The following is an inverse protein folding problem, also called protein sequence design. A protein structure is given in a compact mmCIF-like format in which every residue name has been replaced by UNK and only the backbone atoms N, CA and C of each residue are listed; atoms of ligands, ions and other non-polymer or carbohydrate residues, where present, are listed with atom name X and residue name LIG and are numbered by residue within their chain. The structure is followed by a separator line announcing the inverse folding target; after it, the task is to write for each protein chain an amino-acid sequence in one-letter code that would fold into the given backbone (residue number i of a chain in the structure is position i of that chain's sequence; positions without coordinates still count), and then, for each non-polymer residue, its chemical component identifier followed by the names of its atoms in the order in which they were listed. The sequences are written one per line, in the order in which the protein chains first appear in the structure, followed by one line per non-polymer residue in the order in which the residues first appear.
data_IF_758520605305
#
_entry.id   IF_758520605305
#
_cell.length_a   1.000
_cell.length_b   1.000
_cell.length_c   1.000
_cell.angle_alpha   90.00
_cell.angle_beta   90.00
_cell.angle_gamma   90.00
#
_symmetry.space_group_name_H-M   'P 1'
#
loop_
_entity.id
_entity.type
_entity.pdbx_description
1 polymer ?
#
# COMPACT_ATOMS: atom_id res chain seq x y z
N UNK A 1 -4.99 -74.67 -36.92
CA UNK A 1 -5.03 -73.65 -35.97
C UNK A 1 -6.31 -74.05 -35.45
N UNK A 2 -6.95 -73.93 -34.20
CA UNK A 2 -7.51 -74.57 -33.48
C UNK A 2 -8.56 -72.99 -33.56
N UNK A 3 -9.98 -73.58 -33.99
CA UNK A 3 -11.23 -72.22 -33.74
C UNK A 3 -11.02 -71.33 -32.88
N UNK A 4 -10.68 -71.96 -31.80
CA UNK A 4 -10.63 -70.89 -30.35
C UNK A 4 -9.59 -69.89 -30.73
N UNK A 5 -8.26 -70.77 -31.47
CA UNK A 5 -7.28 -70.00 -31.16
C UNK A 5 -7.29 -68.88 -32.64
N UNK A 6 -7.93 -68.89 -33.68
CA UNK A 6 -8.25 -67.98 -34.44
C UNK A 6 -9.22 -67.07 -33.64
N UNK A 7 -10.35 -67.35 -32.83
CA UNK A 7 -11.04 -66.16 -32.34
C UNK A 7 -9.92 -65.03 -31.70
N UNK A 8 -8.97 -65.82 -30.49
CA UNK A 8 -7.94 -64.78 -29.90
C UNK A 8 -7.15 -64.12 -30.68
N UNK A 9 -6.51 -64.50 -31.91
CA UNK A 9 -5.91 -63.88 -33.23
C UNK A 9 -7.03 -62.31 -33.16
N UNK A 10 -8.22 -63.04 -33.93
CA UNK A 10 -9.02 -61.55 -34.12
C UNK A 10 -9.50 -60.94 -33.05
N UNK A 11 -9.51 -61.53 -31.80
CA UNK A 11 -10.00 -60.76 -30.67
C UNK A 11 -8.82 -59.48 -30.27
N UNK A 12 -7.60 -59.82 -30.54
CA UNK A 12 -6.63 -59.17 -30.12
C UNK A 12 -6.28 -58.13 -31.59
N UNK A 13 -6.12 -58.41 -32.60
CA UNK A 13 -6.33 -57.36 -33.22
C UNK A 13 -7.07 -56.04 -33.59
N UNK A 14 -8.68 -56.77 -33.42
CA UNK A 14 -10.05 -55.77 -33.37
C UNK A 14 -9.94 -54.80 -31.99
N UNK A 15 -9.35 -54.96 -30.97
CA UNK A 15 -8.75 -54.43 -29.54
C UNK A 15 -7.96 -53.46 -30.04
N UNK A 16 -6.88 -53.79 -30.52
CA UNK A 16 -5.11 -53.18 -31.25
C UNK A 16 -6.07 -52.26 -32.03
N UNK A 17 -6.83 -52.22 -32.90
CA UNK A 17 -7.01 -51.31 -33.87
C UNK A 17 -8.78 -50.38 -33.51
N UNK A 18 -9.16 -50.71 -32.25
CA UNK A 18 -9.92 -49.92 -31.19
C UNK A 18 -9.55 -48.41 -31.30
N UNK A 19 -10.02 -47.39 -32.07
CA UNK A 19 -9.43 -46.32 -31.49
C UNK A 19 -9.93 -45.30 -30.48
N UNK A 20 -11.13 -45.96 -29.79
CA UNK A 20 -11.32 -45.21 -28.76
C UNK A 20 -12.23 -46.01 -27.66
N UNK A 21 -12.11 -45.85 -26.17
CA UNK A 21 -13.42 -46.73 -25.37
C UNK A 21 -14.43 -47.47 -25.92
N UNK A 22 -15.27 -46.42 -26.64
CA UNK A 22 -16.58 -47.11 -27.22
C UNK A 22 -16.47 -48.28 -28.61
N UNK A 23 -15.47 -47.88 -28.90
CA UNK A 23 -15.02 -48.96 -30.34
C UNK A 23 -14.54 -50.35 -29.45
N UNK A 24 -13.72 -49.91 -28.54
CA UNK A 24 -13.22 -51.10 -27.61
C UNK A 24 -14.27 -51.64 -27.30
N UNK A 25 -15.13 -51.26 -26.08
CA UNK A 25 -16.40 -51.86 -25.77
C UNK A 25 -17.09 -52.55 -26.95
N UNK A 26 -17.76 -52.07 -27.92
CA UNK A 26 -18.13 -52.48 -29.00
C UNK A 26 -17.33 -53.92 -29.49
N UNK A 27 -16.30 -53.77 -29.57
CA UNK A 27 -15.42 -54.97 -29.86
C UNK A 27 -15.34 -56.55 -28.85
N UNK A 28 -15.42 -55.90 -27.79
CA UNK A 28 -15.24 -56.89 -26.39
C UNK A 28 -17.02 -57.31 -26.82
N UNK A 29 -18.12 -56.79 -26.73
CA UNK A 29 -19.15 -57.51 -27.21
C UNK A 29 -19.36 -58.78 -27.51
N UNK A 30 -18.34 -58.39 -28.98
CA UNK A 30 -18.86 -59.00 -29.91
C UNK A 30 -17.82 -60.69 -29.60
N UNK A 31 -16.83 -60.41 -28.49
CA UNK A 31 -16.34 -61.94 -28.10
C UNK A 31 -16.65 -62.38 -26.92
N UNK A 32 -17.08 -61.22 -26.05
CA UNK A 32 -16.84 -61.14 -24.28
C UNK A 32 -18.43 -61.30 -24.00
N UNK A 33 -19.32 -60.81 -24.85
CA UNK A 33 -20.81 -60.07 -24.70
C UNK A 33 -21.62 -61.41 -23.89
N UNK A 34 -23.25 -61.31 -24.18
CA UNK A 34 -23.93 -62.23 -23.62
C UNK A 34 -24.24 -63.27 -24.89
N UNK A 35 -23.92 -62.90 -26.20
CA UNK A 35 -23.79 -63.67 -27.46
C UNK A 35 -22.76 -63.63 -28.11
N UNK A 36 -21.90 -63.60 -27.45
CA UNK A 36 -20.44 -63.30 -28.08
C UNK A 36 -19.71 -65.03 -28.31
N UNK A 37 -18.84 -64.36 -29.32
CA UNK A 37 -18.13 -66.17 -29.99
C UNK A 37 -17.69 -66.98 -28.48
N UNK A 38 -16.97 -66.21 -27.47
CA UNK A 38 -16.54 -67.10 -26.37
C UNK A 38 -17.78 -67.25 -25.79
N UNK A 39 -18.52 -66.71 -25.56
CA UNK A 39 -19.81 -67.56 -24.70
C UNK A 39 -20.76 -68.36 -25.15
N UNK A 40 -20.77 -68.22 -26.57
CA UNK A 40 -21.69 -69.28 -27.29
C UNK A 40 -20.48 -70.58 -27.26
N UNK A 41 -19.92 -70.79 -27.29
CA UNK A 41 -18.33 -72.11 -27.18
C UNK A 41 -18.64 -72.43 -25.79
N UNK A 42 -18.55 -71.30 -24.43
CA UNK A 42 -19.02 -71.94 -23.57
C UNK A 42 -19.94 -72.63 -23.05
N UNK A 43 -21.53 -72.11 -23.76
CA UNK A 43 -22.82 -72.90 -24.22
C UNK A 43 -22.82 -74.29 -24.53
N UNK A 44 -21.85 -74.20 -25.53
CA UNK A 44 -21.49 -75.40 -26.19
C UNK A 44 -21.23 -76.58 -25.35
N UNK A 45 -20.70 -76.43 -24.08
CA UNK A 45 -20.03 -77.35 -22.95
C UNK A 45 -20.98 -78.60 -22.53
N UNK A 46 -22.21 -77.97 -22.12
CA UNK A 46 -23.25 -78.41 -21.86
C UNK A 46 -23.77 -79.65 -22.90
N UNK A 47 -23.55 -79.71 -24.02
CA UNK A 47 -23.48 -81.13 -25.19
C UNK A 47 -22.83 -81.75 -24.89
N UNK A 48 -21.21 -81.76 -24.10
CA UNK A 48 -20.62 -82.41 -24.15
C UNK A 48 -20.52 -83.64 -22.85
N UNK A 49 -19.62 -85.02 -23.01
CA UNK A 49 -19.35 -86.26 -22.13
C UNK A 49 -18.29 -85.62 -20.55
N UNK A 50 -19.00 -85.75 -19.59
CA UNK A 50 -18.08 -84.84 -18.09
C UNK A 50 -16.68 -84.77 -18.54
N UNK A 51 -15.54 -85.54 -18.72
CA UNK A 51 -14.06 -85.58 -19.04
C UNK A 51 -14.06 -84.75 -20.26
N UNK A 52 -14.92 -84.81 -21.15
CA UNK A 52 -14.61 -84.00 -22.48
C UNK A 52 -15.11 -82.45 -22.23
N UNK A 53 -15.82 -82.59 -21.57
CA UNK A 53 -16.20 -81.00 -21.20
C UNK A 53 -15.33 -80.57 -19.75
N UNK A 54 -14.33 -81.14 -19.05
CA UNK A 54 -13.15 -80.52 -18.47
C UNK A 54 -11.81 -79.81 -19.06
N UNK A 55 -11.76 -80.71 -20.17
CA UNK A 55 -10.77 -80.49 -20.80
C UNK A 55 -11.03 -79.20 -22.07
N UNK A 56 -12.29 -79.37 -22.67
CA UNK A 56 -12.32 -78.47 -23.28
C UNK A 56 -12.66 -77.02 -22.57
N UNK A 57 -13.52 -77.08 -21.57
CA UNK A 57 -13.79 -76.22 -20.68
C UNK A 57 -12.26 -75.45 -20.14
N UNK A 58 -11.02 -75.93 -19.98
CA UNK A 58 -9.71 -74.90 -19.74
C UNK A 58 -9.17 -74.43 -20.90
N UNK A 59 -9.69 -74.96 -21.94
CA UNK A 59 -8.72 -74.38 -23.13
C UNK A 59 -9.59 -73.19 -23.26
N UNK A 60 -11.34 -72.94 -23.35
CA UNK A 60 -12.52 -71.93 -23.54
C UNK A 60 -11.74 -70.93 -22.75
N UNK A 61 -11.61 -70.85 -21.20
CA UNK A 61 -11.17 -70.12 -19.98
C UNK A 61 -9.68 -69.71 -20.41
N UNK A 62 -8.62 -70.56 -20.71
CA UNK A 62 -7.06 -70.15 -21.22
C UNK A 62 -7.44 -68.95 -22.55
N UNK A 63 -8.04 -69.67 -23.73
CA UNK A 63 -8.61 -68.27 -24.48
C UNK A 63 -9.33 -67.33 -23.69
N UNK A 64 -10.10 -67.10 -23.09
CA UNK A 64 -10.75 -66.04 -22.44
C UNK A 64 -9.88 -65.02 -21.94
N UNK A 65 -8.91 -66.01 -21.03
CA UNK A 65 -8.28 -65.11 -20.30
C UNK A 65 -7.15 -64.48 -21.20
N UNK A 66 -6.84 -64.79 -22.31
CA UNK A 66 -6.32 -64.24 -23.60
C UNK A 66 -6.36 -62.71 -23.93
N UNK A 67 -7.76 -63.11 -24.03
CA UNK A 67 -8.67 -62.19 -24.73
C UNK A 67 -9.24 -60.92 -23.56
N UNK A 68 -9.32 -61.28 -22.15
CA UNK A 68 -9.49 -60.20 -21.76
C UNK A 68 -8.27 -59.59 -21.12
N UNK A 69 -7.03 -60.09 -20.92
CA UNK A 69 -5.92 -59.44 -21.04
C UNK A 69 -5.64 -58.44 -22.26
N UNK A 70 -5.63 -58.98 -23.34
CA UNK A 70 -5.34 -57.99 -24.09
C UNK A 70 -6.44 -57.06 -24.46
N UNK A 71 -7.81 -57.22 -23.98
CA UNK A 71 -8.74 -56.12 -23.43
C UNK A 71 -8.33 -55.07 -22.64
N UNK A 72 -8.06 -55.53 -21.40
CA UNK A 72 -7.00 -54.75 -20.51
C UNK A 72 -6.09 -53.57 -20.73
N UNK A 73 -4.93 -54.77 -21.38
CA UNK A 73 -4.02 -53.74 -21.81
C UNK A 73 -4.87 -52.97 -22.79
N UNK A 74 -5.36 -52.82 -24.01
CA UNK A 74 -5.36 -51.85 -24.72
C UNK A 74 -6.54 -51.08 -24.17
N UNK A 75 -7.50 -51.11 -23.16
CA UNK A 75 -8.06 -50.20 -21.94
C UNK A 75 -7.01 -49.38 -21.47
N UNK A 76 -6.01 -49.80 -20.72
CA UNK A 76 -5.03 -48.95 -20.18
C UNK A 76 -4.36 -48.24 -20.75
N UNK A 77 -4.13 -48.55 -22.37
CA UNK A 77 -2.78 -47.90 -23.08
C UNK A 77 -4.13 -46.63 -24.01
N UNK A 78 -4.99 -46.90 -23.87
CA UNK A 78 -6.71 -45.72 -24.47
C UNK A 78 -6.19 -44.53 -23.33
N UNK A 79 -6.56 -45.00 -21.81
CA UNK A 79 -6.61 -44.45 -20.58
C UNK A 79 -5.32 -43.30 -20.62
N UNK A 80 -3.64 -44.37 -20.70
CA UNK A 80 -3.16 -43.44 -20.59
C UNK A 80 -2.64 -42.36 -21.85
N UNK A 81 -2.70 -42.59 -23.20
CA UNK A 81 -2.81 -41.99 -24.49
C UNK A 81 -3.98 -40.56 -24.02
N UNK A 82 -4.97 -40.57 -23.20
CA UNK A 82 -5.89 -39.66 -23.36
C UNK A 82 -5.62 -38.48 -21.83
N UNK A 83 -4.92 -39.78 -20.83
CA UNK A 83 -4.52 -38.58 -19.45
C UNK A 83 -3.20 -37.89 -20.48
N UNK A 84 -2.06 -38.36 -20.97
CA UNK A 84 -1.16 -37.68 -21.64
C UNK A 84 -1.11 -36.15 -22.43
N UNK A 85 -2.18 -36.61 -23.33
CA UNK A 85 -2.95 -35.64 -24.16
C UNK A 85 -3.36 -34.61 -23.32
N UNK A 86 -4.32 -34.67 -22.29
CA UNK A 86 -4.74 -33.73 -21.26
C UNK A 86 -3.75 -32.96 -20.71
N UNK A 87 -2.93 -33.83 -20.46
CA UNK A 87 -1.44 -33.20 -19.63
C UNK A 87 -0.93 -32.51 -20.68
N UNK A 88 -0.52 -32.43 -21.62
CA UNK A 88 0.25 -31.70 -22.96
C UNK A 88 -0.66 -30.53 -22.90
N UNK A 89 -1.96 -30.73 -23.04
CA UNK A 89 -3.16 -29.37 -22.86
C UNK A 89 -3.05 -28.69 -21.82
N UNK A 90 -3.03 -28.73 -21.17
CA UNK A 90 -2.94 -28.42 -19.50
C UNK A 90 -1.34 -27.93 -19.43
N UNK A 91 -0.45 -27.95 -19.94
CA UNK A 91 1.43 -28.09 -19.68
C UNK A 91 1.14 -26.28 -19.44
N UNK A 92 1.78 -25.99 -18.52
CA UNK A 92 1.90 -24.20 -18.74
C UNK A 92 3.72 -24.42 -18.53
N UNK A 93 3.77 -23.06 -19.63
CA UNK A 93 5.35 -23.26 -19.33
C UNK A 93 5.72 -22.68 -18.15
N UNK A 94 6.95 -23.28 -17.35
CA UNK A 94 7.09 -22.31 -16.07
C UNK A 94 8.55 -21.99 -16.16
N UNK A 95 8.96 -21.54 -17.27
CA UNK A 95 10.14 -20.68 -17.01
C UNK A 95 9.87 -19.48 -18.08
N UNK A 96 8.09 -19.24 -17.83
CA UNK A 96 8.01 -17.78 -18.08
C UNK A 96 7.97 -16.94 -16.16
N UNK A 97 8.77 -15.89 -16.25
CA UNK A 97 8.64 -14.93 -15.24
C UNK A 97 6.56 -15.47 -14.61
N UNK A 98 6.89 -15.87 -12.97
CA UNK A 98 5.72 -15.58 -12.21
C UNK A 98 5.34 -14.17 -12.55
N UNK A 99 4.11 -13.88 -11.72
CA UNK A 99 3.43 -12.37 -12.05
C UNK A 99 4.14 -12.26 -10.83
N UNK A 100 5.09 -10.76 -11.02
CA UNK A 100 5.91 -9.76 -10.15
C UNK A 100 4.93 -9.69 -9.12
N UNK A 101 5.62 -9.50 -7.72
CA UNK A 101 4.40 -9.20 -6.34
C UNK A 101 5.01 -7.45 -6.78
N UNK A 102 3.69 -6.63 -6.78
CA UNK A 102 3.32 -5.13 -7.00
C UNK A 102 4.46 -4.80 -5.51
N UNK A 103 5.53 -4.30 -6.12
CA UNK A 103 6.72 -3.38 -5.42
C UNK A 103 5.34 -2.02 -4.68
N UNK A 104 5.44 -2.32 -3.07
CA UNK A 104 5.13 -0.87 -2.56
C UNK A 104 5.88 0.18 -2.82
N UNK A 105 5.09 1.20 -2.07
CA UNK A 105 5.94 2.43 -2.03
C UNK A 105 5.69 3.41 -1.11
N UNK A 106 6.23 4.05 -0.94
CA UNK A 106 6.10 5.28 0.24
C UNK A 106 4.95 6.10 -0.42
N UNK A 107 4.05 6.52 0.62
CA UNK A 107 2.87 7.35 0.57
C UNK A 107 3.51 9.04 0.26
N UNK A 108 2.85 9.15 -0.94
CA UNK A 108 3.33 10.74 -1.30
C UNK A 108 3.77 11.73 -0.16
N UNK A 109 2.80 11.81 1.03
CA UNK A 109 2.68 12.65 2.59
C UNK A 109 3.71 12.02 3.27
N UNK A 110 4.05 11.03 3.29
CA UNK A 110 5.52 10.66 4.12
C UNK A 110 6.85 10.74 2.92
N UNK A 111 6.63 10.89 2.06
CA UNK A 111 7.87 11.14 0.99
C UNK A 111 8.07 12.59 0.78
N UNK A 112 7.27 13.59 1.41
CA UNK A 112 7.31 14.90 1.73
C UNK A 112 7.99 15.08 2.67
N UNK A 113 7.76 14.47 3.90
CA UNK A 113 7.98 14.65 5.48
C UNK A 113 9.19 14.15 5.16
N UNK A 114 9.82 12.90 5.12
CA UNK A 114 11.36 12.66 4.76
C UNK A 114 11.96 13.72 4.11
N UNK A 115 11.67 13.98 2.46
CA UNK A 115 12.27 15.08 2.00
C UNK A 115 12.74 16.22 3.17
N UNK A 116 11.60 16.76 3.66
CA UNK A 116 11.48 17.75 4.57
C UNK A 116 12.52 18.03 5.67
N UNK A 117 12.25 17.01 6.37
CA UNK A 117 13.35 16.40 7.62
C UNK A 117 14.99 16.26 6.81
N UNK A 118 15.23 16.20 5.56
CA UNK A 118 16.52 15.64 5.38
C UNK A 118 17.08 17.07 4.62
N UNK A 119 16.19 18.19 4.01
CA UNK A 119 16.84 19.43 3.75
C UNK A 119 17.43 20.53 5.00
N UNK A 120 16.32 19.90 6.10
CA UNK A 120 16.66 20.87 7.58
C UNK A 120 17.96 20.24 7.93
N UNK A 121 18.07 18.72 8.56
CA UNK A 121 18.71 18.19 9.06
C UNK A 121 20.26 19.05 8.17
N UNK A 122 20.19 18.88 7.04
CA UNK A 122 21.34 19.43 6.25
C UNK A 122 21.59 20.33 6.38
N UNK A 123 21.20 21.39 6.97
CA UNK A 123 21.47 22.92 7.46
C UNK A 123 21.62 23.06 9.06
N UNK A 124 21.64 21.76 9.66
CA UNK A 124 21.56 21.79 10.87
C UNK A 124 20.55 22.52 12.05
N UNK A 125 19.08 21.87 11.75
CA UNK A 125 18.32 21.68 12.40
C UNK A 125 18.01 19.72 12.85
N UNK A 126 17.87 20.18 14.23
CA UNK A 126 17.36 18.89 14.64
C UNK A 126 15.76 18.37 14.61
N UNK A 127 15.39 17.33 14.90
CA UNK A 127 13.80 16.89 14.67
C UNK A 127 13.54 16.53 15.45
N UNK A 128 12.17 17.35 16.43
CA UNK A 128 11.78 16.68 17.22
C UNK A 128 10.22 15.91 17.14
N UNK A 129 10.13 14.89 17.78
CA UNK A 129 8.39 14.33 17.74
C UNK A 129 7.94 14.34 19.39
N UNK A 130 6.79 14.61 19.23
CA UNK A 130 6.18 14.60 20.73
C UNK A 130 4.72 14.33 20.59
N UNK A 131 3.59 14.72 21.41
CA UNK A 131 2.18 14.16 21.52
C UNK A 131 1.76 14.44 20.71
N UNK A 132 0.28 13.85 20.51
CA UNK A 132 -0.61 14.38 19.92
C UNK A 132 -2.19 14.76 20.75
N UNK A 133 -2.25 14.82 21.32
CA UNK A 133 -2.78 14.83 22.93
C UNK A 133 -2.42 16.31 23.54
N UNK A 134 -2.98 16.98 23.42
CA UNK A 134 -2.10 18.13 24.51
C UNK A 134 -3.05 19.09 25.72
N UNK A 135 -1.79 19.55 26.48
CA UNK A 135 -2.66 20.50 27.13
C UNK A 135 -3.60 21.39 26.41
N UNK A 136 -4.43 22.81 27.36
CA UNK A 136 -4.80 23.95 27.01
C UNK A 136 -3.64 24.84 26.62
N UNK A 137 -3.15 24.66 28.01
CA UNK A 137 -1.71 25.35 28.00
C UNK A 137 -0.62 25.40 27.16
N UNK A 138 -0.06 24.15 26.68
CA UNK A 138 0.99 23.71 25.74
C UNK A 138 0.50 24.34 24.60
N UNK A 139 -1.27 24.21 24.28
CA UNK A 139 -1.22 23.87 22.71
C UNK A 139 -1.46 25.54 22.67
N UNK A 140 -2.13 26.70 23.42
CA UNK A 140 -2.51 27.78 23.31
C UNK A 140 -1.82 28.89 24.25
N UNK A 141 -1.98 28.26 25.58
CA UNK A 141 -1.32 29.56 26.74
C UNK A 141 -0.02 29.90 26.39
N UNK A 142 0.73 28.76 26.05
CA UNK A 142 2.19 29.24 25.65
C UNK A 142 2.74 29.80 25.14
N UNK A 143 1.78 29.82 23.79
CA UNK A 143 2.36 30.58 22.29
C UNK A 143 1.40 31.67 22.18
N UNK A 144 0.74 32.33 23.58
CA UNK A 144 -0.07 33.61 23.60
C UNK A 144 -1.08 33.99 23.00
N UNK A 145 -1.53 33.03 22.69
CA UNK A 145 -3.30 32.66 22.38
C UNK A 145 -4.08 32.68 23.85
N UNK A 146 -4.78 34.09 23.67
CA UNK A 146 -5.85 34.67 24.86
C UNK A 146 -7.07 32.95 25.41
N UNK A 147 -7.92 33.32 25.85
CA UNK A 147 -8.54 32.36 26.46
C UNK A 147 -9.69 32.86 25.26
N UNK A 148 -10.28 34.19 25.21
CA UNK A 148 -11.22 34.33 24.11
C UNK A 148 -10.65 33.86 22.79
N UNK A 149 -10.02 33.62 22.34
CA UNK A 149 -9.28 33.31 20.76
C UNK A 149 -10.05 32.01 19.81
N UNK A 150 -10.77 32.88 19.15
CA UNK A 150 -11.89 31.67 17.95
C UNK A 150 -10.86 30.50 18.34
N UNK A 151 -9.92 30.21 17.73
CA UNK A 151 -9.39 28.88 17.60
C UNK A 151 -9.13 28.06 18.69
N UNK A 152 -9.35 28.58 20.09
CA UNK A 152 -10.33 27.52 21.32
C UNK A 152 -11.29 27.39 20.85
N UNK A 153 -12.32 27.53 20.39
CA UNK A 153 -13.37 27.10 20.44
C UNK A 153 -13.83 26.10 19.80
N UNK A 154 -14.66 25.29 20.69
CA UNK A 154 -15.06 23.89 20.33
C UNK A 154 -15.61 23.71 18.91
N UNK A 155 -15.87 24.59 18.15
CA UNK A 155 -15.64 24.40 16.32
C UNK A 155 -14.82 23.94 15.38
N UNK A 156 -13.62 24.51 15.84
CA UNK A 156 -12.24 24.69 15.48
C UNK A 156 -11.38 23.36 15.83
N UNK A 157 -11.51 22.67 17.38
CA UNK A 157 -10.42 22.35 17.88
C UNK A 157 -11.30 20.56 18.80
N UNK A 158 -10.78 19.76 18.71
CA UNK A 158 -11.05 18.49 19.26
C UNK A 158 -10.44 17.93 20.61
N UNK A 159 -11.68 18.45 21.62
CA UNK A 159 -11.10 17.85 22.99
C UNK A 159 -11.73 16.73 22.83
N UNK A 160 -10.78 15.63 24.08
CA UNK A 160 -11.08 14.54 24.16
C UNK A 160 -11.51 14.39 25.70
N UNK A 161 -12.02 13.40 26.24
CA UNK A 161 -12.21 13.02 27.25
C UNK A 161 -11.22 12.76 27.92
N UNK A 162 -11.00 13.52 29.10
CA UNK A 162 -10.10 13.33 29.69
C UNK A 162 -9.44 14.93 29.92
N UNK A 163 -8.98 15.29 31.37
CA UNK A 163 -8.36 16.42 31.76
C UNK A 163 -7.15 16.25 31.99
N UNK A 164 -6.55 17.32 32.60
CA UNK A 164 -4.83 17.79 32.59
C UNK A 164 -4.87 17.67 34.16
N UNK A 165 -3.79 17.87 35.02
CA UNK A 165 -3.25 17.73 36.29
C UNK A 165 -4.14 19.35 36.89
N UNK A 166 -4.67 20.05 35.88
CA UNK A 166 -5.56 21.37 36.40
C UNK A 166 -7.17 21.38 36.16
N UNK A 167 -7.31 20.16 35.80
CA UNK A 167 -8.58 19.73 35.41
C UNK A 167 -9.45 20.42 33.83
N UNK A 168 -8.51 21.04 33.43
CA UNK A 168 -9.12 21.78 32.13
C UNK A 168 -9.17 20.67 31.38
N UNK A 169 -9.60 20.47 30.06
CA UNK A 169 -9.84 19.76 29.06
C UNK A 169 -9.09 19.34 28.17
N UNK A 170 -8.47 18.17 27.74
CA UNK A 170 -7.30 17.61 26.81
C UNK A 170 -8.08 17.74 25.54
N UNK A 171 -7.46 18.02 24.83
CA UNK A 171 -7.32 18.30 23.41
C UNK A 171 -6.31 17.66 22.32
N UNK A 172 -6.53 17.46 20.65
CA UNK A 172 -6.07 16.82 20.19
C UNK A 172 -5.44 18.13 19.48
N UNK A 173 -3.81 18.31 19.18
CA UNK A 173 -3.32 19.48 19.18
C UNK A 173 -3.75 20.06 17.36
N UNK A 174 -4.00 21.72 17.41
CA UNK A 174 -4.07 22.32 16.17
C UNK A 174 -2.99 22.24 14.95
N UNK A 175 -1.63 22.35 15.80
CA UNK A 175 -0.65 22.68 15.27
C UNK A 175 0.37 22.09 15.72
N UNK A 176 1.84 21.96 15.30
CA UNK A 176 2.95 21.43 15.92
C UNK A 176 3.37 22.19 16.75
N UNK A 177 3.02 23.30 17.00
CA UNK A 177 3.97 24.18 17.67
C UNK A 177 3.88 24.26 19.27
N UNK A 178 3.31 23.43 19.89
CA UNK A 178 3.72 23.02 21.44
C UNK A 178 4.94 22.05 21.42
N UNK A 179 5.67 21.54 20.16
CA UNK A 179 6.81 20.91 20.51
C UNK A 179 7.87 22.05 20.65
N UNK A 180 7.53 23.12 19.82
CA UNK A 180 8.70 24.16 19.87
C UNK A 180 8.87 24.55 21.27
N UNK A 181 7.91 24.76 22.47
CA UNK A 181 7.21 25.05 23.97
C UNK A 181 8.30 23.82 25.17
N UNK A 182 7.92 22.73 24.56
CA UNK A 182 8.43 21.97 24.77
C UNK A 182 9.94 21.42 24.73
N UNK A 183 10.60 21.57 23.28
CA UNK A 183 12.08 21.47 22.88
C UNK A 183 12.95 22.61 23.47
N UNK A 184 12.33 23.64 23.37
CA UNK A 184 13.04 24.85 24.42
C UNK A 184 13.24 24.71 25.72
N UNK A 185 12.16 24.52 26.35
CA UNK A 185 12.25 24.11 27.59
C UNK A 185 13.34 22.99 28.40
N UNK A 186 13.95 22.28 27.66
CA UNK A 186 14.51 20.88 27.20
C UNK A 186 16.16 21.32 26.91
N UNK A 187 16.14 21.81 25.98
CA UNK A 187 17.40 22.38 25.30
C UNK A 187 17.88 23.98 25.65
N UNK A 188 18.67 24.49 25.45
CA UNK A 188 19.81 25.88 25.89
C UNK A 188 19.79 26.12 24.32
N UNK A 189 19.68 27.62 24.19
CA UNK A 189 19.71 28.16 23.23
C UNK A 189 21.84 28.01 22.53
N UNK A 190 21.96 27.66 21.37
CA UNK A 190 20.96 28.46 20.11
C UNK A 190 20.40 26.84 20.09
N UNK A 191 18.78 26.68 19.64
CA UNK A 191 18.13 26.37 19.14
C UNK A 191 17.69 26.41 18.00
N UNK A 192 18.11 25.28 17.03
CA UNK A 192 17.57 25.28 15.74
C UNK A 192 16.65 23.69 15.90
N UNK A 193 15.28 23.89 15.79
CA UNK A 193 14.21 22.53 15.84
C UNK A 193 13.17 22.69 14.53
N UNK A 194 12.56 21.30 13.49
CA UNK A 194 11.33 21.37 12.82
C UNK A 194 11.39 20.34 13.96
N UNK A 195 9.46 20.72 13.89
CA UNK A 195 8.73 19.72 14.41
C UNK A 195 7.58 18.99 13.42
N UNK A 196 7.91 18.00 12.69
CA UNK A 196 7.41 17.35 11.70
C UNK A 196 5.84 16.58 12.59
N UNK A 197 4.53 16.77 11.68
CA UNK A 197 3.60 15.62 12.95
C UNK A 197 2.11 15.75 12.87
N UNK A 198 1.05 14.96 13.14
CA UNK A 198 -0.34 15.09 12.42
C UNK A 198 -0.54 16.23 13.94
N UNK A 199 -1.75 17.04 12.90
CA UNK A 199 -2.60 18.05 13.43
C UNK A 199 -3.62 18.13 13.34
N UNK A 200 -5.12 18.87 13.70
CA UNK A 200 -6.22 18.13 13.77
C UNK A 200 -7.14 19.33 14.14
N UNK A 201 -7.61 19.60 13.26
CA UNK A 201 -9.27 20.72 13.01
C UNK A 201 -10.46 20.21 13.08
N UNK A 202 -11.67 21.24 13.47
CA UNK A 202 -12.60 20.87 12.66
C UNK A 202 -12.99 21.09 11.68
N UNK A 203 -12.20 20.78 10.30
CA UNK A 203 -12.54 21.34 9.19
C UNK A 203 -12.41 20.05 8.00
N UNK A 204 -13.37 20.44 7.35
CA UNK A 204 -13.24 19.07 6.04
C UNK A 204 -14.23 19.46 4.60
N UNK A 205 -13.08 19.60 3.59
CA UNK A 205 -13.49 19.98 2.54
C UNK A 205 -12.13 19.43 1.40
N UNK A 206 -12.40 19.96 0.17
CA UNK A 206 -11.24 19.43 -0.62
C UNK A 206 -10.07 19.85 -0.50
N UNK A 207 -9.75 21.19 0.34
CA UNK A 207 -8.69 21.35 0.44
C UNK A 207 -8.04 21.52 2.17
N UNK A 208 -9.23 20.83 3.32
CA UNK A 208 -8.98 20.46 4.47
C UNK A 208 -9.68 19.23 4.55
N UNK A 209 -8.89 18.80 5.76
CA UNK A 209 -9.28 17.37 6.28
C UNK A 209 -8.61 17.45 7.78
N UNK A 210 -10.01 16.98 8.49
CA UNK A 210 -10.10 16.82 9.99
C UNK A 210 -8.45 16.58 10.67
N UNK A 211 -7.98 15.94 10.41
CA UNK A 211 -6.37 15.26 10.20
C UNK A 211 -5.47 16.19 8.95
N UNK A 212 -4.55 16.20 9.41
CA UNK A 212 -3.25 16.78 8.08
C UNK A 212 -2.06 16.56 9.15
N UNK A 213 -0.68 16.69 8.26
CA UNK A 213 0.01 16.73 8.51
C UNK A 213 0.86 18.44 8.26
N UNK A 214 1.72 18.46 9.49
CA UNK A 214 2.54 19.75 9.68
C UNK A 214 3.70 19.99 9.91
N UNK A 215 4.49 20.57 9.51
CA UNK A 215 6.12 21.15 10.05
C UNK A 215 5.88 22.52 10.31
N UNK A 216 6.77 22.38 11.64
CA UNK A 216 6.96 24.11 12.20
C UNK A 216 8.43 23.88 12.39
N UNK A 217 8.99 24.78 12.26
CA UNK A 217 10.64 25.01 12.63
C UNK A 217 10.37 26.37 13.56
N UNK A 218 11.80 26.26 14.36
CA UNK A 218 11.90 27.25 15.05
C UNK A 218 13.46 27.18 15.18
N UNK A 219 13.92 28.50 15.23
CA UNK A 219 15.16 28.97 15.29
C UNK A 219 15.43 29.65 16.51
N UNK A 220 15.73 29.71 17.90
CA UNK A 220 16.12 30.86 18.80
C UNK A 220 17.65 31.12 19.53
N UNK A 221 18.40 32.06 19.12
CA UNK A 221 19.59 32.64 19.30
C UNK A 221 19.71 34.04 19.59
N UNK A 222 21.03 34.36 20.08
CA UNK A 222 21.13 35.75 20.71
C UNK A 222 21.13 37.05 19.20
N UNK A 223 21.29 36.50 18.11
CA UNK A 223 21.60 37.52 16.88
C UNK A 223 20.59 36.58 16.09
N UNK A 224 19.66 36.36 15.97
CA UNK A 224 18.71 35.80 15.05
C UNK A 224 17.81 36.50 14.53
N UNK A 225 17.64 37.11 13.58
CA UNK A 225 16.57 37.93 12.51
C UNK A 225 15.52 37.66 11.54
N UNK A 226 14.89 38.53 11.38
CA UNK A 226 13.48 38.19 10.35
C UNK A 226 14.30 37.97 9.10
N UNK A 227 15.74 38.11 8.64
CA UNK A 227 16.08 38.11 7.47
C UNK A 227 16.89 36.53 6.97
N UNK A 228 17.32 36.13 8.73
CA UNK A 228 17.65 34.87 8.32
C UNK A 228 16.31 33.73 8.10
N UNK A 229 14.91 34.17 9.12
CA UNK A 229 14.03 33.22 8.47
C UNK A 229 13.33 33.99 6.35
N UNK A 230 13.89 34.44 6.12
CA UNK A 230 13.64 34.52 4.42
C UNK A 230 15.10 34.00 3.83
N UNK A 231 15.90 33.80 4.73
CA UNK A 231 16.86 32.99 3.86
C UNK A 231 16.95 31.63 3.94
N UNK A 232 16.69 31.40 5.42
CA UNK A 232 16.40 29.61 5.31
C UNK A 232 15.03 29.42 4.68
N UNK A 233 14.01 29.92 4.59
CA UNK A 233 12.71 29.56 3.84
C UNK A 233 12.82 29.55 2.48
N UNK A 234 13.46 30.77 1.83
CA UNK A 234 13.59 30.41 0.41
C UNK A 234 15.01 29.25 -0.30
N UNK A 235 15.48 29.17 0.80
CA UNK A 235 16.37 28.34 0.55
C UNK A 235 15.91 26.87 0.35
N UNK A 236 14.73 26.41 1.47
CA UNK A 236 14.35 25.30 1.70
C UNK A 236 13.34 25.02 0.55
N UNK A 237 12.44 26.25 0.06
CA UNK A 237 11.43 26.14 -0.97
C UNK A 237 12.15 25.74 -2.19
N UNK A 238 13.34 26.19 -2.38
CA UNK A 238 14.15 26.16 -3.33
C UNK A 238 14.58 24.51 -3.53
N UNK A 239 15.35 24.02 -2.69
CA UNK A 239 16.12 22.81 -2.44
C UNK A 239 14.14 21.66 -2.61
N UNK A 240 13.28 22.27 -2.11
CA UNK A 240 12.19 20.79 -2.22
C UNK A 240 11.79 21.02 -3.24
N UNK A 241 11.26 22.11 -3.72
CA UNK A 241 10.85 21.91 -5.17
C UNK A 241 12.04 21.60 -6.31
N UNK A 242 12.99 21.56 -6.37
CA UNK A 242 14.13 21.59 -6.87
C UNK A 242 14.44 22.43 -8.14
N UNK A 243 14.27 23.34 -7.96
CA UNK A 243 14.04 24.84 -8.91
C UNK A 243 14.41 25.90 -8.42
N UNK A 244 15.29 26.63 -9.17
CA UNK A 244 15.86 27.98 -9.01
C UNK A 244 14.69 28.87 -9.40
N UNK A 245 13.75 28.83 -10.17
CA UNK A 245 12.91 29.69 -11.40
C UNK A 245 11.09 29.71 -10.03
N UNK A 246 11.73 30.00 -8.69
CA UNK A 246 10.79 30.17 -7.99
C UNK A 246 10.53 31.92 -7.25
N UNK A 247 9.53 32.05 -7.19
CA UNK A 247 9.35 33.82 -6.47
C UNK A 247 8.78 33.06 -5.03
N UNK A 248 9.38 33.97 -4.00
CA UNK A 248 8.62 33.74 -2.64
C UNK A 248 8.55 35.28 -2.10
N UNK A 249 7.66 35.43 -1.49
CA UNK A 249 6.72 36.56 -0.96
C UNK A 249 6.88 37.11 0.55
N UNK A 250 6.70 37.63 1.22
CA UNK A 250 6.41 38.02 2.37
C UNK A 250 4.95 38.65 2.99
N UNK A 251 4.14 38.49 3.05
CA UNK A 251 2.66 39.07 3.02
C UNK A 251 3.00 39.87 5.08
N UNK A 252 2.19 40.63 5.21
CA UNK A 252 2.09 40.98 6.79
C UNK A 252 0.67 39.93 7.22
N UNK A 253 0.97 39.75 8.32
CA UNK A 253 -0.03 38.99 8.57
C UNK A 253 -0.10 39.06 10.32
N UNK A 254 -0.88 38.56 11.00
CA UNK A 254 -1.13 38.18 12.21
C UNK A 254 -1.07 37.15 12.40
N UNK A 255 -0.36 36.70 14.16
CA UNK A 255 -0.70 35.01 14.64
C UNK A 255 -0.20 35.89 16.19
N UNK A 256 -0.76 35.17 16.90
CA UNK A 256 -0.55 35.55 18.41
C UNK A 256 0.84 35.50 18.83
N UNK A 257 1.50 33.93 18.46
CA UNK A 257 2.46 33.61 18.98
C UNK A 257 4.08 34.25 18.46
N UNK A 258 3.83 35.20 17.47
CA UNK A 258 4.94 35.73 16.35
C UNK A 258 4.24 37.33 16.28
N UNK A 259 5.38 38.23 16.70
CA UNK A 259 5.89 39.39 16.28
C UNK A 259 6.79 40.10 15.39
N UNK A 260 6.94 40.79 14.33
CA UNK A 260 5.86 40.67 12.83
C UNK A 260 5.91 39.52 12.77
N UNK A 261 4.60 39.04 12.14
CA UNK A 261 3.99 37.89 11.36
C UNK A 261 3.69 38.10 9.74
N UNK A 262 4.00 36.99 9.03
CA UNK A 262 3.96 36.97 7.73
C UNK A 262 3.33 35.64 7.52
N UNK A 263 2.74 36.02 6.25
CA UNK A 263 2.14 34.72 5.19
C UNK A 263 3.33 34.48 4.43
N UNK A 264 3.58 33.54 3.65
CA UNK A 264 4.38 33.22 2.72
C UNK A 264 3.80 32.47 1.82
N UNK A 265 3.87 33.00 1.03
CA UNK A 265 3.71 32.85 -0.95
C UNK A 265 4.66 32.50 -1.96
N UNK A 266 4.84 31.36 -2.48
CA UNK A 266 5.76 31.13 -3.80
C UNK A 266 5.03 31.33 -5.17
N UNK A 267 5.70 31.39 -5.77
CA UNK A 267 4.93 31.46 -6.98
C UNK A 267 6.17 30.39 -8.35
N UNK A 268 5.54 30.13 -9.04
CA UNK A 268 6.71 29.27 -10.06
C UNK A 268 6.52 30.58 -11.29
N UNK A 269 7.76 30.18 -11.85
CA UNK A 269 8.19 30.78 -13.27
C UNK A 269 7.54 30.01 -14.17
N UNK A 270 7.73 28.78 -14.08
CA UNK A 270 7.16 28.03 -15.46
C UNK A 270 6.35 26.92 -15.15
N UNK A 271 5.60 26.13 -15.95
CA UNK A 271 4.86 25.13 -15.65
C UNK A 271 3.36 25.76 -15.72
N UNK A 272 2.62 24.64 -15.21
CA UNK A 272 0.98 24.49 -14.71
C UNK A 272 0.70 25.98 -14.13
N UNK A 273 1.50 26.15 -13.13
CA UNK A 273 1.35 27.27 -11.73
C UNK A 273 1.99 28.14 -11.73
N UNK A 274 2.24 28.88 -13.38
CA UNK A 274 3.41 30.03 -13.76
C UNK A 274 2.49 31.30 -13.47
N UNK A 275 3.07 31.87 -12.27
CA UNK A 275 2.92 33.71 -12.22
C UNK A 275 1.28 33.29 -10.64
N UNK A 276 1.08 31.88 -10.80
CA UNK A 276 0.21 32.17 -9.40
C UNK A 276 0.85 32.19 -7.63
N UNK A 277 0.38 33.59 -7.58
CA UNK A 277 1.01 33.42 -5.86
C UNK A 277 -0.04 31.97 -4.86
N UNK A 278 0.81 31.38 -4.88
CA UNK A 278 0.03 30.26 -3.89
C UNK A 278 0.63 30.42 -2.64
N UNK A 279 -0.16 30.34 -1.25
CA UNK A 279 0.41 30.57 0.33
C UNK A 279 0.85 28.97 0.43
N UNK A 280 1.56 29.26 1.29
CA UNK A 280 2.73 27.56 1.90
C UNK A 280 2.52 27.90 2.85
N UNK A 281 2.87 28.98 3.74
CA UNK A 281 3.89 29.01 5.62
C UNK A 281 2.87 30.43 5.82
N UNK A 282 2.52 29.88 7.48
CA UNK A 282 2.86 31.24 8.24
C UNK A 282 4.19 30.88 9.04
N UNK A 283 4.61 32.33 8.93
CA UNK A 283 6.13 32.30 9.61
C UNK A 283 6.06 33.89 10.57
N UNK A 284 7.08 34.05 11.01
CA UNK A 284 7.41 35.84 12.20
C UNK A 284 8.24 35.70 13.35
N UNK A 285 8.39 35.99 13.40
CA UNK A 285 9.63 36.73 14.99
C UNK A 285 8.51 36.17 16.11
N UNK A 286 9.49 35.36 16.79
CA UNK A 286 8.36 34.80 18.07
C UNK A 286 8.45 35.48 18.43
N UNK A 287 7.54 35.94 19.10
CA UNK A 287 6.72 36.57 20.13
C UNK A 287 7.45 36.84 21.86
N UNK A 288 8.04 37.63 22.59
CA UNK A 288 8.68 37.99 23.85
C UNK A 288 7.92 37.05 24.95
N UNK A 289 6.60 37.30 25.15
CA UNK A 289 6.02 35.94 25.32
C UNK A 289 5.90 34.63 25.60
N UNK A 290 6.04 34.42 24.42
CA UNK A 290 6.44 32.82 24.02
C UNK A 290 7.85 32.27 24.19
N UNK A 291 8.89 32.83 23.92
CA UNK A 291 10.45 33.11 24.30
C UNK A 291 10.56 33.15 26.48
N UNK A 292 9.57 33.74 26.96
CA UNK A 292 9.18 34.14 28.48
C UNK A 292 8.81 32.77 28.34
N UNK A 293 7.63 32.10 28.26
CA UNK A 293 6.73 30.71 27.94
C UNK A 293 7.44 29.50 28.20
N UNK A 294 8.78 29.65 26.85
CA UNK A 294 10.03 28.69 27.01
C UNK A 294 10.68 28.72 27.84
N UNK A 295 10.56 29.71 28.68
CA UNK A 295 11.65 29.60 29.93
C UNK A 295 13.11 30.15 29.43
N UNK A 296 13.30 31.33 28.42
CA UNK A 296 14.14 32.13 27.56
C UNK A 296 13.71 33.35 28.15
N UNK A 297 15.25 34.29 28.49
CA UNK A 297 15.33 35.82 28.70
C UNK A 297 14.93 36.41 27.45
N UNK A 298 13.35 36.78 26.87
CA UNK A 298 13.69 37.69 25.65
C UNK A 298 14.33 38.94 25.13
N UNK A 299 14.73 39.30 26.50
CA UNK A 299 16.24 40.35 26.61
C UNK A 299 17.55 39.97 25.44
N UNK A 300 17.38 38.55 26.26
CA UNK A 300 18.47 38.34 25.50
C UNK A 300 18.37 37.30 24.23
N UNK A 301 17.36 36.72 24.36
CA UNK A 301 17.12 35.92 22.94
C UNK A 301 15.95 35.78 22.60
N UNK A 302 16.01 35.83 20.92
CA UNK A 302 15.39 36.55 19.90
C UNK A 302 15.08 34.93 18.83
N UNK A 303 14.34 34.95 18.43
CA UNK A 303 13.70 34.15 17.53
C UNK A 303 12.77 33.97 16.33
N UNK A 304 12.72 33.11 15.25
CA UNK A 304 12.20 32.89 14.23
C UNK A 304 11.43 31.95 14.25
N UNK A 305 10.14 31.50 13.79
CA UNK A 305 8.93 30.49 14.06
C UNK A 305 8.73 30.47 12.23
N UNK A 306 7.85 29.38 11.40
CA UNK A 306 7.36 29.09 10.71
C UNK A 306 6.72 27.57 10.58
N UNK A 307 5.69 27.60 10.06
CA UNK A 307 4.71 26.60 9.93
C UNK A 307 4.26 26.14 8.32
N UNK A 308 4.12 25.07 7.81
CA UNK A 308 3.58 24.00 6.79
C UNK A 308 2.78 22.90 6.56
N UNK A 309 1.71 22.93 5.79
CA UNK A 309 1.23 21.79 5.93
C UNK A 309 1.74 20.75 4.82
N UNK A 310 2.33 19.72 5.02
CA UNK A 310 2.98 18.62 3.98
C UNK A 310 2.14 18.33 3.36
N UNK A 311 0.90 18.63 3.25
CA UNK A 311 0.07 17.63 2.33
C UNK A 311 -0.12 19.03 1.02
N UNK A 312 0.05 20.50 1.65
CA UNK A 312 0.03 21.44 0.75
C UNK A 312 1.27 21.66 -0.21
N UNK A 313 2.20 21.30 0.56
CA UNK A 313 3.79 20.82 -0.26
C UNK A 313 3.41 19.73 -0.94
N UNK A 314 3.14 18.45 -0.39
CA UNK A 314 2.92 17.56 -1.67
C UNK A 314 1.58 17.40 -2.81
N UNK A 315 1.03 18.40 -2.49
CA UNK A 315 0.11 18.85 -3.67
C UNK A 315 0.42 19.57 -4.82
N UNK A 316 1.56 20.89 -4.44
CA UNK A 316 2.02 21.86 -5.33
C UNK A 316 3.30 20.78 -5.98
N UNK A 317 3.67 19.95 -5.54
CA UNK A 317 4.70 19.37 -5.52
C UNK A 317 4.65 18.16 -6.96
N UNK A 318 3.48 17.72 -6.47
CA UNK A 318 2.83 16.87 -7.73
C UNK A 318 1.50 16.57 -8.46
N UNK A 319 1.39 18.17 -8.48
CA UNK A 319 0.37 18.32 -9.29
C UNK A 319 -1.47 18.36 -8.68
N UNK A 320 -1.08 18.09 -7.79
CA UNK A 320 -2.72 17.15 -7.03
C UNK A 320 -3.34 18.19 -6.71
N UNK A 321 -4.66 18.30 -6.57
CA UNK A 321 -5.96 19.44 -6.57
C UNK A 321 -6.96 19.35 -6.06
N UNK A 322 -6.95 18.03 -4.98
CA UNK A 322 -7.66 17.36 -4.43
C UNK A 322 -7.05 16.80 -3.02
N UNK A 323 -6.92 17.38 -1.70
CA UNK A 323 -6.73 16.69 -0.75
C UNK A 323 -6.92 15.27 -0.45
N UNK A 324 -7.76 14.97 -0.73
CA UNK A 324 -9.02 13.62 -0.14
C UNK A 324 -8.12 12.42 -0.90
N UNK A 325 -7.57 12.44 -1.81
CA UNK A 325 -6.96 11.61 -2.79
C UNK A 325 -5.99 11.19 -1.72
N UNK A 326 -5.34 11.93 -0.81
CA UNK A 326 -4.12 11.13 -0.12
C UNK A 326 -4.62 10.32 1.03
N UNK A 327 -5.91 10.45 1.14
CA UNK A 327 -6.79 9.31 2.54
C UNK A 327 -8.01 8.69 2.04
N UNK A 328 -8.12 8.63 1.25
CA UNK A 328 -9.06 7.37 0.35
C UNK A 328 -8.78 6.59 0.00
N UNK A 329 -7.27 5.87 0.10
CA UNK A 329 -6.96 4.62 -0.33
C UNK A 329 -6.97 3.99 -1.65
N UNK A 330 -7.11 5.24 -2.65
CA UNK A 330 -7.48 4.29 -3.84
C UNK A 330 -5.87 3.93 -4.46
N UNK A 331 -5.67 2.55 -4.93
CA UNK A 331 -4.80 2.17 -4.97
C UNK A 331 -4.17 2.72 -6.37
N UNK A 332 -5.57 2.78 -7.33
CA UNK A 332 -4.74 3.77 -8.70
C UNK A 332 -4.08 4.71 -8.64
N UNK A 333 -4.42 5.59 -7.27
CA UNK A 333 -3.55 6.71 -7.30
C UNK A 333 -2.04 6.44 -6.66
N UNK A 334 -2.24 5.61 -5.06
CA UNK A 334 -1.15 5.79 -4.51
C UNK A 334 -0.26 4.83 -5.33
N UNK A 335 -0.61 4.23 -6.55
CA UNK A 335 0.44 3.41 -7.07
C UNK A 335 1.00 4.14 -8.12
N UNK A 336 1.10 5.51 -8.16
CA UNK A 336 1.71 6.63 -9.37
C UNK A 336 2.78 7.06 -8.40
N UNK A 337 3.11 6.60 -7.10
CA UNK A 337 4.26 7.31 -6.37
C UNK A 337 5.15 6.53 -6.09
N UNK A 338 5.20 4.94 -6.88
CA UNK A 338 6.32 3.61 -6.76
C UNK A 338 6.98 4.23 -7.09
#
# INVERSE_FOLDING_TARGET
MNSLDQIVVQAQADFAEAPDAVALENAKAKYLGKTGQITEQMKGLGKLAPEERKTQGAVINAAKERIEAALNARRDALANAQMQARLNAEAIDVTLPGRGRSKGGIHPVMRTWERVEEIFRSIGFDVADGPEIETDWTNFTALNSPENHPARSMQDTFYIDGNDTQGKPLLLRTHTSPMQVRYARMNKPPIKVIAPGRTYRVDSDATHSPMFHQVEGLWIADDVSFADLKGVYLNFVKAFFETDDLQVRFRPSYFPFTEPSAEIDIAFGSGPLKGRWLEVSGAGQVHPTVVRNMGLDPDQYIGFAFGSGLERLTMLRYGINDLRLFYEGDLRFLKQFN
#
